data_IF_209084271205
#
_entry.id   IF_209084271205
#
_cell.length_a   1.000
_cell.length_b   1.000
_cell.length_c   1.000
_cell.angle_alpha   90.00
_cell.angle_beta   90.00
_cell.angle_gamma   90.00
#
_symmetry.space_group_name_H-M   'P 1'
#
loop_
_entity.id
_entity.type
_entity.pdbx_description
1 polymer ?
#
# COMPACT_ATOMS: atom_id res chain seq x y z
N UNK A 1 -42.24 27.04 19.53
CA UNK A 1 -40.92 27.20 20.50
C UNK A 1 -39.96 25.67 20.23
N UNK A 2 -40.81 24.42 20.81
CA UNK A 2 -39.98 23.44 20.65
C UNK A 2 -39.38 23.50 19.43
N UNK A 3 -40.33 23.67 18.18
CA UNK A 3 -39.85 22.91 17.07
C UNK A 3 -38.74 23.70 16.22
N UNK A 4 -38.63 25.13 16.65
CA UNK A 4 -37.61 26.15 16.55
C UNK A 4 -36.12 25.64 16.84
N UNK A 5 -36.05 25.11 18.16
CA UNK A 5 -34.91 24.29 18.51
C UNK A 5 -34.39 23.14 18.33
N UNK A 6 -34.88 22.80 17.67
CA UNK A 6 -34.98 21.28 17.17
C UNK A 6 -33.87 21.27 15.65
N UNK A 7 -34.58 22.51 14.88
CA UNK A 7 -33.93 22.68 13.87
C UNK A 7 -33.17 23.58 13.49
N UNK A 8 -32.77 24.31 14.70
CA UNK A 8 -31.48 25.01 15.43
C UNK A 8 -30.20 23.98 15.81
N UNK A 9 -30.70 23.08 16.36
CA UNK A 9 -30.30 21.94 17.10
C UNK A 9 -29.22 21.09 15.70
N UNK A 10 -30.50 20.51 14.78
CA UNK A 10 -29.90 19.93 13.45
C UNK A 10 -29.23 20.56 12.41
N UNK A 11 -29.38 22.33 12.75
CA UNK A 11 -27.95 22.81 11.75
C UNK A 11 -26.85 22.95 12.33
N UNK A 12 -26.75 22.92 14.12
CA UNK A 12 -25.31 23.03 14.55
C UNK A 12 -24.95 21.69 14.53
N UNK A 13 -25.49 20.71 13.87
CA UNK A 13 -24.92 19.40 14.25
C UNK A 13 -24.27 19.05 12.87
N UNK A 14 -25.40 19.68 11.79
CA UNK A 14 -24.96 19.51 10.43
C UNK A 14 -23.47 20.83 10.05
N UNK A 15 -23.90 21.68 10.69
CA UNK A 15 -22.42 22.37 10.71
C UNK A 15 -21.32 21.73 11.16
N UNK A 16 -21.37 21.51 12.42
CA UNK A 16 -20.44 20.76 13.34
C UNK A 16 -19.69 20.06 12.25
N UNK A 17 -20.75 18.94 11.96
CA UNK A 17 -20.44 18.04 10.88
C UNK A 17 -19.33 18.16 9.53
N UNK A 18 -19.81 19.10 8.85
CA UNK A 18 -19.62 19.92 7.63
C UNK A 18 -17.78 20.46 7.59
N UNK A 19 -17.48 21.26 9.00
CA UNK A 19 -16.24 21.53 9.41
C UNK A 19 -15.50 20.37 9.75
N UNK A 20 -15.84 19.39 10.68
CA UNK A 20 -15.01 18.17 10.86
C UNK A 20 -14.91 17.15 9.70
N UNK A 21 -15.65 17.72 8.16
CA UNK A 21 -15.13 17.07 6.92
C UNK A 21 -14.04 18.05 6.70
N UNK A 22 -14.10 19.74 6.72
CA UNK A 22 -13.35 20.66 6.04
C UNK A 22 -12.07 20.51 6.31
N UNK A 23 -12.10 20.47 8.18
CA UNK A 23 -10.78 19.94 8.60
C UNK A 23 -10.18 19.11 8.53
N UNK A 24 -10.79 18.00 8.37
CA UNK A 24 -10.08 16.45 7.76
C UNK A 24 -9.54 17.03 6.48
N UNK A 25 -10.02 17.19 5.74
CA UNK A 25 -9.66 17.50 4.35
C UNK A 25 -8.43 18.28 4.38
N UNK A 26 -8.46 19.70 5.45
CA UNK A 26 -7.59 20.40 5.20
C UNK A 26 -5.97 20.50 6.38
N UNK A 27 -6.02 19.07 6.85
CA UNK A 27 -5.08 17.89 7.54
C UNK A 27 -3.97 17.74 6.63
N UNK A 28 -2.97 18.84 6.27
CA UNK A 28 -1.71 18.15 5.58
C UNK A 28 -1.77 17.03 6.08
N UNK A 29 -2.02 16.18 5.54
CA UNK A 29 -0.58 14.82 5.54
C UNK A 29 0.56 15.26 5.40
N UNK A 30 1.40 14.93 6.19
CA UNK A 30 2.64 15.58 5.99
C UNK A 30 3.38 14.71 5.31
N UNK A 31 3.16 14.92 4.22
CA UNK A 31 3.92 14.70 2.75
C UNK A 31 5.32 14.82 2.93
N UNK A 32 5.78 13.89 3.96
CA UNK A 32 7.33 13.91 4.13
C UNK A 32 8.17 13.32 3.56
N UNK A 33 6.95 12.24 2.93
CA UNK A 33 7.75 11.83 1.64
C UNK A 33 8.08 12.33 0.17
N UNK A 34 7.18 13.95 0.31
CA UNK A 34 7.82 14.28 -1.16
C UNK A 34 8.38 15.62 -1.20
N UNK A 35 8.72 16.30 0.05
CA UNK A 35 9.64 17.20 0.27
C UNK A 35 11.19 17.22 0.61
N UNK A 36 12.09 16.00 0.03
CA UNK A 36 13.20 16.53 -0.09
C UNK A 36 13.63 17.79 -0.59
N UNK A 37 13.89 18.67 0.75
CA UNK A 37 14.47 20.03 -0.27
C UNK A 37 15.49 20.17 -0.43
N UNK A 38 15.79 20.33 -1.93
CA UNK A 38 17.25 20.78 -2.52
C UNK A 38 18.31 20.48 -2.53
N UNK A 39 18.73 18.96 -1.53
CA UNK A 39 20.06 18.50 -1.40
C UNK A 39 19.59 17.46 -2.80
N UNK A 40 20.89 16.41 -3.41
CA UNK A 40 20.57 15.53 -4.78
C UNK A 40 19.95 14.77 -4.02
N UNK A 41 18.86 14.32 -5.36
CA UNK A 41 17.70 13.42 -5.51
C UNK A 41 18.25 11.99 -5.01
N UNK A 42 18.18 12.01 -3.43
CA UNK A 42 19.06 11.08 -3.03
C UNK A 42 17.47 9.28 -3.28
N UNK A 43 18.57 8.51 -4.28
CA UNK A 43 17.57 7.46 -5.12
C UNK A 43 17.66 6.06 -3.60
N UNK A 44 16.50 5.67 -3.57
CA UNK A 44 15.93 5.15 -2.33
C UNK A 44 15.83 3.74 -3.40
N UNK A 45 16.47 2.80 -2.35
CA UNK A 45 15.68 1.19 -2.92
C UNK A 45 14.80 1.07 -1.63
N UNK A 46 13.33 0.75 -3.03
CA UNK A 46 11.93 0.47 -2.43
C UNK A 46 11.45 -1.08 -2.93
N UNK A 47 10.79 -1.47 -2.04
CA UNK A 47 10.45 -2.34 -2.18
C UNK A 47 8.70 -2.44 -1.78
N UNK A 48 8.13 -2.67 -3.15
CA UNK A 48 6.65 -2.99 -3.15
C UNK A 48 6.19 -4.15 -2.96
N UNK A 49 5.59 -4.80 -2.00
CA UNK A 49 5.35 -6.07 -1.50
C UNK A 49 3.87 -6.39 -1.92
N UNK A 50 3.30 -6.98 -2.34
CA UNK A 50 2.27 -7.34 -3.50
C UNK A 50 1.24 -8.58 -3.06
N UNK A 51 0.09 -9.13 -3.03
CA UNK A 51 -0.27 -10.58 -2.83
C UNK A 51 -0.38 -11.31 -4.10
N UNK A 52 -0.66 -10.45 -5.11
CA UNK A 52 -1.28 -11.44 -6.36
C UNK A 52 -0.86 -10.61 -7.65
N UNK A 53 -0.90 -11.52 -8.69
CA UNK A 53 0.04 -10.55 -10.02
C UNK A 53 -1.64 -9.50 -10.68
N UNK A 54 -1.71 -8.55 -10.30
CA UNK A 54 -2.49 -7.14 -10.89
C UNK A 54 -2.58 -6.36 -9.99
N UNK A 55 -2.48 -6.51 -8.59
CA UNK A 55 -1.97 -5.85 -7.69
C UNK A 55 -1.58 -4.33 -7.86
N UNK A 56 -0.22 -4.63 -8.38
CA UNK A 56 0.56 -3.42 -8.67
C UNK A 56 0.05 -2.56 -10.25
N UNK A 57 -0.87 -3.30 -10.61
CA UNK A 57 -1.39 -2.30 -11.89
C UNK A 57 -3.00 -1.77 -10.81
N UNK A 58 -3.65 -2.60 -10.39
CA UNK A 58 -5.10 -2.15 -9.80
C UNK A 58 -4.73 -1.10 -8.81
N UNK A 59 -3.92 -1.42 -7.81
CA UNK A 59 -3.48 -0.44 -6.99
C UNK A 59 -2.63 0.33 -7.13
N UNK A 60 -1.18 -0.47 -7.37
CA UNK A 60 -0.39 0.63 -7.28
C UNK A 60 0.41 1.63 -8.50
N UNK A 61 -0.21 1.63 -9.39
CA UNK A 61 0.03 2.38 -10.60
C UNK A 61 0.26 3.51 -10.43
N UNK A 62 -0.29 4.08 -9.90
CA UNK A 62 0.10 5.91 -9.16
C UNK A 62 1.53 5.92 -8.54
N UNK A 63 1.53 5.03 -7.38
CA UNK A 63 3.03 5.30 -6.76
C UNK A 63 4.09 4.53 -7.54
N UNK A 64 3.83 3.58 -7.83
CA UNK A 64 5.41 2.93 -8.73
C UNK A 64 5.71 3.84 -9.89
N UNK A 65 4.80 5.03 -10.87
CA UNK A 65 4.65 5.53 -11.36
C UNK A 65 5.90 7.21 -11.09
N UNK A 66 5.35 7.33 -10.00
CA UNK A 66 5.74 8.36 -9.09
C UNK A 66 7.41 7.96 -8.80
N UNK A 67 7.76 6.92 -7.94
CA UNK A 67 9.09 6.27 -7.65
C UNK A 67 9.56 6.21 -8.70
N UNK A 68 9.67 6.05 -10.25
CA UNK A 68 10.51 5.46 -11.39
C UNK A 68 10.43 7.15 -11.86
N UNK A 69 9.38 7.64 -11.84
CA UNK A 69 9.67 9.10 -12.74
C UNK A 69 11.02 10.22 -11.76
N UNK A 70 11.18 10.19 -10.52
CA UNK A 70 12.01 10.31 -9.44
C UNK A 70 13.21 9.85 -8.92
N UNK A 71 13.66 8.44 -9.93
CA UNK A 71 14.74 7.45 -10.46
C UNK A 71 15.10 6.96 -9.01
N UNK A 72 14.18 6.54 -8.18
CA UNK A 72 14.04 5.61 -6.63
C UNK A 72 14.28 4.01 -7.57
N UNK A 73 15.30 3.21 -7.16
CA UNK A 73 15.20 1.92 -7.22
C UNK A 73 14.08 0.78 -6.30
N UNK A 74 13.09 0.43 -7.61
CA UNK A 74 11.89 -0.25 -6.99
C UNK A 74 11.84 -1.74 -7.29
N UNK A 75 11.55 -2.29 -6.56
CA UNK A 75 11.82 -3.66 -6.70
C UNK A 75 10.37 -4.66 -6.50
N UNK A 76 9.38 -5.49 -7.24
CA UNK A 76 8.41 -5.55 -6.76
C UNK A 76 8.49 -7.26 -6.22
N UNK A 77 7.86 -7.18 -4.94
CA UNK A 77 7.74 -8.91 -4.24
C UNK A 77 6.65 -9.11 -4.04
N UNK A 78 5.88 -10.40 -5.48
CA UNK A 78 4.38 -10.31 -5.31
C UNK A 78 4.97 -11.94 -4.83
N UNK A 79 3.70 -12.59 -3.54
CA UNK A 79 4.10 -13.44 -2.55
C UNK A 79 3.14 -14.34 -3.20
N UNK A 80 2.55 -14.73 -4.37
CA UNK A 80 2.05 -15.63 -4.63
C UNK A 80 1.92 -15.47 -6.05
N UNK A 81 1.29 -16.43 -6.68
CA UNK A 81 1.69 -16.38 -8.30
C UNK A 81 -0.16 -16.27 -9.06
N UNK A 82 -1.13 -15.85 -8.34
CA UNK A 82 -2.78 -15.73 -8.36
C UNK A 82 -3.15 -16.49 -8.85
N UNK A 83 -2.82 -18.37 -8.43
CA UNK A 83 -2.88 -19.30 -9.11
C UNK A 83 -4.47 -20.14 -8.47
N UNK A 84 -5.77 -19.22 -7.79
CA UNK A 84 -6.71 -19.74 -7.04
C UNK A 84 -7.91 -20.25 -8.48
N UNK A 85 -7.43 -19.92 -9.54
CA UNK A 85 -8.39 -19.88 -11.14
C UNK A 85 -7.65 -21.23 -12.31
N UNK A 86 -6.28 -21.59 -11.44
CA UNK A 86 -5.68 -22.45 -12.57
C UNK A 86 -4.64 -21.86 -13.36
N UNK A 87 -5.09 -19.94 -13.45
CA UNK A 87 -4.09 -19.31 -14.30
C UNK A 87 -2.73 -18.94 -13.87
N UNK A 88 -2.39 -19.35 -13.00
CA UNK A 88 -1.02 -18.51 -12.21
C UNK A 88 -0.02 -18.00 -12.84
N UNK A 89 0.74 -19.65 -14.28
CA UNK A 89 1.66 -19.04 -14.99
C UNK A 89 1.31 -17.85 -15.71
N UNK A 90 0.09 -17.83 -16.10
CA UNK A 90 -0.42 -16.67 -17.36
C UNK A 90 -0.20 -15.20 -16.40
N UNK A 91 -0.60 -15.26 -15.02
CA UNK A 91 -0.48 -13.87 -14.57
C UNK A 91 0.66 -13.78 -14.20
N UNK A 92 1.88 -14.74 -14.09
CA UNK A 92 3.02 -14.39 -14.08
C UNK A 92 3.51 -13.57 -14.96
N UNK A 93 3.38 -14.26 -16.39
CA UNK A 93 3.93 -13.43 -17.57
C UNK A 93 2.86 -12.02 -17.74
N UNK A 94 1.94 -11.50 -17.22
CA UNK A 94 1.20 -10.42 -17.47
C UNK A 94 1.99 -9.44 -16.31
N UNK A 95 2.31 -10.02 -15.06
CA UNK A 95 3.02 -8.97 -14.30
C UNK A 95 3.85 -8.51 -14.44
N UNK A 96 5.09 -9.78 -15.15
CA UNK A 96 6.31 -9.37 -15.85
C UNK A 96 5.97 -8.09 -16.81
N UNK A 97 5.05 -8.12 -18.03
CA UNK A 97 4.48 -7.35 -19.12
C UNK A 97 3.76 -5.77 -17.90
N UNK A 98 3.22 -5.98 -17.32
CA UNK A 98 2.88 -4.49 -16.96
C UNK A 98 4.18 -4.00 -16.26
N UNK A 99 4.85 -4.81 -15.16
CA UNK A 99 5.84 -4.16 -14.78
C UNK A 99 7.31 -3.57 -15.79
N UNK A 100 7.23 -4.28 -16.66
CA UNK A 100 7.77 -3.29 -17.93
C UNK A 100 7.30 -1.97 -18.35
N UNK A 101 5.74 -2.15 -18.76
CA UNK A 101 5.32 -0.69 -19.07
C UNK A 101 5.38 0.29 -17.88
N UNK A 102 5.47 -0.27 -16.65
CA UNK A 102 5.26 0.83 -15.60
C UNK A 102 7.16 0.94 -15.15
N UNK A 103 8.09 0.69 -16.03
CA UNK A 103 9.48 0.95 -16.01
C UNK A 103 9.98 0.36 -14.64
N UNK A 104 9.61 -1.16 -14.29
CA UNK A 104 10.68 -1.84 -13.58
C UNK A 104 11.38 -2.93 -14.01
N UNK A 105 12.41 -2.64 -14.31
CA UNK A 105 13.05 -3.90 -14.30
C UNK A 105 12.66 -5.05 -14.37
N UNK A 106 12.59 -6.37 -14.93
CA UNK A 106 12.58 -7.53 -14.68
C UNK A 106 13.02 -8.27 -13.67
N UNK A 107 14.02 -8.05 -13.62
CA UNK A 107 15.34 -8.30 -12.55
C UNK A 107 14.60 -8.15 -11.06
N UNK A 108 14.46 -6.84 -11.00
CA UNK A 108 13.86 -6.10 -10.00
C UNK A 108 11.93 -6.71 -9.84
N UNK A 109 11.94 -7.58 -10.68
CA UNK A 109 10.63 -8.17 -9.79
C UNK A 109 10.88 -9.93 -9.72
N UNK A 110 10.00 -10.11 -8.37
CA UNK A 110 10.27 -11.50 -7.82
C UNK A 110 8.68 -11.97 -7.84
N UNK A 111 8.71 -12.98 -7.85
CA UNK A 111 7.16 -13.94 -7.98
C UNK A 111 7.20 -14.90 -7.63
N UNK A 112 6.63 -14.85 -5.64
CA UNK A 112 7.11 -16.34 -5.00
C UNK A 112 5.81 -17.71 -5.66
N UNK A 113 6.27 -18.85 -5.57
CA UNK A 113 5.56 -19.85 -5.73
C UNK A 113 5.25 -21.04 -4.67
N UNK A 114 4.94 -20.73 -3.61
CA UNK A 114 5.04 -21.10 -2.32
C UNK A 114 4.08 -21.64 -1.39
N UNK A 115 3.92 -23.30 -1.21
CA UNK A 115 3.05 -24.06 -0.82
C UNK A 115 2.16 -23.30 -0.10
N UNK A 116 3.04 -22.79 1.36
CA UNK A 116 1.79 -21.92 2.54
C UNK A 116 1.33 -20.26 1.86
N UNK A 117 1.81 -20.00 0.99
CA UNK A 117 1.76 -18.52 0.45
C UNK A 117 0.55 -19.06 -0.80
N UNK A 118 -0.48 -19.56 -1.12
CA UNK A 118 -1.15 -19.83 -1.98
C UNK A 118 -2.42 -19.20 -2.27
N UNK A 119 -3.19 -18.18 -3.41
CA UNK A 119 -3.89 -17.45 -3.58
C UNK A 119 -5.28 -18.29 -2.89
N UNK A 120 -6.40 -17.50 -2.53
CA UNK A 120 -7.59 -17.73 -2.53
C UNK A 120 -8.79 -17.20 -0.94
N UNK A 121 -9.76 -16.98 -1.21
CA UNK A 121 -10.43 -16.65 0.14
C UNK A 121 -10.20 -17.63 0.95
N UNK A 122 -10.16 -17.54 2.18
CA UNK A 122 -10.07 -18.29 3.04
C UNK A 122 -8.97 -19.32 3.24
N UNK A 123 -7.86 -18.59 2.59
CA UNK A 123 -6.31 -19.01 2.33
C UNK A 123 -5.49 -18.07 3.39
N UNK A 124 -5.09 -18.61 4.53
CA UNK A 124 -4.55 -17.40 5.29
C UNK A 124 -3.21 -17.70 5.47
N UNK A 125 -2.56 -16.71 5.39
CA UNK A 125 -1.03 -16.78 5.47
C UNK A 125 -0.29 -16.58 6.73
N UNK A 126 0.51 -17.33 7.01
CA UNK A 126 1.51 -17.12 8.19
C UNK A 126 2.46 -15.67 7.99
N UNK A 127 1.71 -15.21 9.38
CA UNK A 127 2.78 -13.77 8.93
C UNK A 127 3.97 -13.90 9.63
N UNK A 128 4.28 -14.77 10.05
CA UNK A 128 6.20 -14.77 10.36
C UNK A 128 6.48 -15.13 8.92
N UNK A 129 6.28 -15.96 8.28
CA UNK A 129 6.49 -16.68 7.14
C UNK A 129 7.00 -15.25 6.17
N UNK A 130 5.64 -14.67 6.22
CA UNK A 130 5.89 -12.91 5.40
C UNK A 130 6.56 -12.34 6.01
N UNK A 131 6.97 -12.07 6.82
CA UNK A 131 7.98 -11.45 7.87
C UNK A 131 9.27 -11.89 7.26
N UNK A 132 9.80 -13.22 7.67
CA UNK A 132 10.70 -13.77 7.00
C UNK A 132 11.69 -12.92 5.75
N UNK A 133 10.11 -13.68 4.63
CA UNK A 133 10.46 -13.51 3.23
C UNK A 133 10.76 -12.06 3.24
N UNK A 134 9.96 -11.16 3.61
CA UNK A 134 10.57 -9.78 3.38
C UNK A 134 12.00 -9.45 4.08
N UNK A 135 12.29 -9.87 5.07
CA UNK A 135 13.61 -9.18 5.75
C UNK A 135 14.82 -10.17 4.74
N UNK A 136 14.85 -10.98 4.08
CA UNK A 136 15.21 -11.72 3.22
C UNK A 136 15.54 -10.85 2.11
N UNK A 137 14.58 -9.67 1.42
CA UNK A 137 14.92 -9.15 0.52
C UNK A 137 15.25 -7.87 1.25
N UNK A 138 14.71 -7.58 1.99
CA UNK A 138 15.30 -6.14 2.59
C UNK A 138 16.45 -6.04 2.80
N UNK A 139 17.25 -7.31 3.15
CA UNK A 139 19.36 -7.18 3.37
C UNK A 139 19.10 -7.95 1.82
N UNK A 140 18.71 -8.72 1.11
CA UNK A 140 19.70 -8.89 -0.22
C UNK A 140 19.86 -7.61 -1.27
N UNK A 141 18.59 -6.44 -1.16
CA UNK A 141 18.72 -5.58 -1.79
C UNK A 141 18.75 -4.26 -1.35
N UNK A 142 19.41 -4.56 0.01
CA UNK A 142 19.50 -3.14 0.58
C UNK A 142 18.22 -2.31 0.69
N UNK A 143 17.35 -2.36 1.16
CA UNK A 143 15.61 -1.63 0.73
C UNK A 143 15.77 -0.62 2.17
N UNK A 144 15.47 0.75 1.61
CA UNK A 144 15.67 1.37 2.85
C UNK A 144 13.56 1.51 3.01
N UNK A 145 12.89 1.14 2.14
CA UNK A 145 10.94 1.56 1.80
C UNK A 145 10.74 0.51 1.66
N UNK A 146 9.85 -0.24 2.41
CA UNK A 146 8.64 -1.38 2.13
C UNK A 146 7.23 -0.42 2.00
N UNK A 147 6.57 -0.42 1.02
CA UNK A 147 5.55 -0.13 0.70
C UNK A 147 4.40 -1.41 0.32
N UNK A 148 3.13 -1.37 1.29
CA UNK A 148 2.19 -2.66 1.03
C UNK A 148 0.99 -1.78 1.23
N UNK A 149 -0.32 -2.80 1.38
CA UNK A 149 -1.42 -2.59 1.80
C UNK A 149 -1.45 -2.24 3.18
N UNK A 150 -2.65 -1.68 3.46
CA UNK A 150 -3.42 -1.38 4.51
C UNK A 150 -3.72 -2.18 5.66
N UNK A 151 -4.21 -2.54 6.92
CA UNK A 151 -4.54 -3.59 8.00
C UNK A 151 -6.19 -4.07 7.12
N UNK A 152 -6.96 -3.02 6.55
CA UNK A 152 -7.88 -3.57 5.65
C UNK A 152 -7.56 -4.93 4.21
N UNK A 153 -6.73 -4.94 4.05
CA UNK A 153 -6.20 -5.41 2.34
C UNK A 153 -6.87 -4.48 1.47
N UNK A 154 -7.40 -3.13 1.43
CA UNK A 154 -7.81 -2.36 0.40
C UNK A 154 -9.34 -2.72 -0.12
N UNK A 155 -9.60 -4.04 -0.38
CA UNK A 155 -10.62 -4.38 -0.78
C UNK A 155 -11.26 -5.26 0.59
N UNK A 156 -10.69 -5.67 1.37
CA UNK A 156 -10.57 -7.16 2.27
C UNK A 156 -10.76 -8.27 1.99
N UNK A 157 -9.31 -8.29 1.17
CA UNK A 157 -8.79 -9.61 0.60
C UNK A 157 -7.87 -10.20 1.79
N UNK A 158 -7.99 -11.40 2.26
CA UNK A 158 -7.62 -11.79 3.44
C UNK A 158 -5.75 -12.28 3.19
N UNK A 159 -5.24 -12.10 1.92
CA UNK A 159 -3.96 -12.57 1.74
C UNK A 159 -3.50 -10.97 1.41
N UNK A 160 -4.01 -9.64 1.26
CA UNK A 160 -3.53 -8.30 1.16
C UNK A 160 -3.48 -7.89 3.07
N UNK A 161 -4.42 -8.51 4.01
CA UNK A 161 -4.39 -8.28 5.05
C UNK A 161 -3.32 -8.74 5.59
N UNK A 162 -2.70 -10.14 5.68
CA UNK A 162 -1.73 -10.96 5.50
C UNK A 162 -0.12 -10.49 5.27
N UNK A 163 -0.78 -10.07 4.48
CA UNK A 163 0.16 -8.83 3.94
C UNK A 163 1.07 -8.34 5.19
N UNK A 164 0.20 -6.79 5.12
CA UNK A 164 -0.06 -6.40 6.30
C UNK A 164 0.48 -6.82 7.63
N UNK A 165 -0.29 -7.81 7.55
CA UNK A 165 0.03 -8.08 9.13
C UNK A 165 1.45 -9.05 9.11
N UNK A 166 1.94 -9.25 8.24
CA UNK A 166 3.62 -10.10 7.82
C UNK A 166 4.70 -8.65 8.37
N UNK A 167 4.46 -7.50 7.54
CA UNK A 167 5.21 -6.36 7.26
C UNK A 167 5.01 -5.50 9.01
N UNK A 168 3.86 -5.80 9.57
CA UNK A 168 4.25 -5.51 11.06
C UNK A 168 4.38 -6.20 11.84
N UNK A 169 4.76 -7.60 11.79
CA UNK A 169 5.41 -8.40 12.00
C UNK A 169 6.64 -8.17 12.52
N UNK A 170 7.70 -7.67 10.62
CA UNK A 170 9.12 -7.67 10.95
C UNK A 170 9.57 -6.25 11.42
N UNK A 171 8.43 -5.30 11.54
CA UNK A 171 8.90 -3.76 12.13
C UNK A 171 8.66 -4.31 14.03
N UNK A 172 7.99 -5.17 14.26
CA UNK A 172 7.51 -5.66 15.65
C UNK A 172 9.06 -6.43 16.43
N UNK A 173 9.16 -7.21 15.71
CA UNK A 173 10.61 -8.17 15.76
C UNK A 173 11.54 -7.72 15.90
N UNK A 174 12.04 -6.81 15.13
CA UNK A 174 13.43 -6.36 15.02
C UNK A 174 13.65 -4.72 15.09
N UNK A 175 13.91 -4.92 16.41
CA UNK A 175 14.54 -3.32 16.78
C UNK A 175 15.88 -3.05 16.13
N UNK A 176 16.44 -3.88 15.31
CA UNK A 176 17.66 -3.50 14.38
C UNK A 176 17.42 -3.05 12.73
N UNK A 177 16.62 -3.36 12.53
CA UNK A 177 15.74 -3.13 10.62
C UNK A 177 15.31 -1.78 10.67
N UNK A 178 16.60 -0.76 9.76
CA UNK A 178 16.69 0.53 10.12
C UNK A 178 15.31 0.89 8.49
N UNK A 179 14.44 0.49 8.39
CA UNK A 179 13.30 0.50 7.23
C UNK A 179 12.16 1.15 7.38
N UNK A 180 11.54 1.66 6.27
CA UNK A 180 10.47 2.72 6.74
C UNK A 180 9.23 1.83 5.82
N UNK A 181 8.54 1.55 7.06
CA UNK A 181 7.10 1.36 5.86
C UNK A 181 6.37 1.72 5.75
N UNK A 182 5.40 1.84 4.52
CA UNK A 182 3.98 2.45 4.00
C UNK A 182 3.31 1.33 4.16
N UNK A 183 1.71 1.97 4.40
CA UNK A 183 0.78 1.72 3.94
C UNK A 183 -0.24 2.26 2.91
N UNK A 184 -0.47 1.26 1.71
CA UNK A 184 -1.49 1.86 1.11
C UNK A 184 -2.89 2.07 1.86
N UNK A 185 -3.33 3.39 1.89
CA UNK A 185 -4.80 3.62 3.27
C UNK A 185 -5.65 3.63 2.04
N UNK A 186 -6.74 3.09 2.49
CA UNK A 186 -7.89 3.48 2.06
C UNK A 186 -9.01 4.67 2.26
N UNK A 187 -9.04 5.33 1.35
CA UNK A 187 -10.08 6.48 1.34
C UNK A 187 -11.27 5.93 1.51
N UNK A 188 -12.46 5.72 2.70
CA UNK A 188 -13.46 5.67 2.84
C UNK A 188 -14.69 6.63 2.99
N UNK A 189 -14.16 7.55 1.84
CA UNK A 189 -14.90 9.39 1.71
C UNK A 189 -14.83 9.51 0.34
N UNK A 190 -15.35 9.08 -0.39
CA UNK A 190 -16.22 9.77 -1.63
C UNK A 190 -16.82 8.41 -2.44
N UNK A 191 -18.25 8.95 -1.29
CA UNK A 191 -19.43 8.25 -2.30
C UNK A 191 -20.13 9.78 -2.70
N UNK A 192 -20.23 10.05 -3.80
CA UNK A 192 -21.35 11.14 -4.42
C UNK A 192 -20.13 12.11 -4.63
N UNK A 193 -20.50 12.46 -6.68
CA UNK A 193 -19.71 13.33 -7.00
C UNK A 193 -18.75 13.53 -7.79
N UNK A 194 -18.94 13.89 -8.98
CA UNK A 194 -17.93 14.13 -10.18
C UNK A 194 -17.23 13.01 -10.68
N UNK A 195 -17.49 12.38 -11.55
CA UNK A 195 -16.48 12.09 -13.14
C UNK A 195 -15.06 12.70 -13.08
N UNK A 196 -14.26 12.13 -13.38
CA UNK A 196 -12.85 12.89 -13.69
C UNK A 196 -11.94 13.60 -12.88
N UNK A 197 -11.41 13.11 -11.88
CA UNK A 197 -10.64 13.74 -10.99
C UNK A 197 -9.77 12.14 -10.62
N UNK A 198 -8.26 12.08 -10.99
CA UNK A 198 -7.69 11.68 -10.43
C UNK A 198 -7.64 10.73 -8.87
N UNK A 199 -7.53 9.22 -9.09
CA UNK A 199 -7.34 8.44 -8.08
C UNK A 199 -6.66 9.04 -6.82
N UNK A 200 -6.31 9.72 -6.10
CA UNK A 200 -5.75 10.01 -4.64
C UNK A 200 -5.22 9.20 -4.18
N UNK A 201 -4.73 8.08 -4.35
CA UNK A 201 -3.97 7.40 -3.69
C UNK A 201 -3.01 7.89 -2.06
N UNK A 202 -3.27 7.55 -0.99
CA UNK A 202 -2.59 8.62 0.19
C UNK A 202 -1.58 6.96 0.97
N UNK A 203 -0.42 7.07 1.16
CA UNK A 203 0.46 6.13 1.46
C UNK A 203 0.67 6.67 2.85
N UNK A 204 0.95 5.89 4.24
CA UNK A 204 0.83 6.30 5.36
C UNK A 204 1.96 5.66 5.80
N UNK A 205 2.71 6.00 6.79
CA UNK A 205 3.75 5.85 7.46
C UNK A 205 3.47 4.93 8.23
N UNK A 206 4.36 3.73 8.54
CA UNK A 206 3.91 2.17 9.41
C UNK A 206 4.51 2.90 10.52
N UNK A 207 4.55 4.25 11.50
CA UNK A 207 5.38 4.03 12.52
C UNK A 207 5.19 3.09 13.52
N UNK A 208 6.02 2.54 13.93
CA UNK A 208 6.37 1.97 14.89
C UNK A 208 5.71 2.97 16.58
N UNK A 209 4.62 2.39 17.28
CA UNK A 209 4.26 3.42 18.42
C UNK A 209 5.38 2.60 19.68
N UNK A 210 6.43 3.39 19.44
CA UNK A 210 6.66 2.95 20.99
C UNK A 210 5.81 3.40 22.04
#
# INVERSE_FOLDING_TARGET
MAWFMIIVSGMLVWLASLCKILHASWSPSKATFLNSTGGALHRKNVLLVISHPDDESMFFSPTINYLTSRGHNLHILCLSTGNADGMGNIRKEELYLASAILKVPLQQVKILDHTDLQDGFGKVWNCNLVARIIEEEIHTREIEVVITFDNYGVSGHCNHCDVNRGVRRLLHDTSQINVEAWELVRILSIVLLTCFTCACQWLRCMLTCC
#
